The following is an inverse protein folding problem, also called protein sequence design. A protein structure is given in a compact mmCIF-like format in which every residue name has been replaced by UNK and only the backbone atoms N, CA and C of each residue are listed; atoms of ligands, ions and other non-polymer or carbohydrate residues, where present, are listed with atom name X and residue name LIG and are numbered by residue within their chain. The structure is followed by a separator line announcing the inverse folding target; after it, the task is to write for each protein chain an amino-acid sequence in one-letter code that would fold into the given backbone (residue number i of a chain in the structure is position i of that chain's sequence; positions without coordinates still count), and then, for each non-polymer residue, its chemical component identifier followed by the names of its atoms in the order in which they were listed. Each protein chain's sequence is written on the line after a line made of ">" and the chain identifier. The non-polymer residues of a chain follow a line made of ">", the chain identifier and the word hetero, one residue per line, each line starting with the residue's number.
data_IF_667334343630
#
_entry.id   IF_667334343630
#
_cell.length_a   1.000
_cell.length_b   1.000
_cell.length_c   1.000
_cell.angle_alpha   90.00
_cell.angle_beta   90.00
_cell.angle_gamma   90.00
#
_symmetry.space_group_name_H-M   'P 1'
#
loop_
_entity.id
_entity.type
_entity.pdbx_description
1 polymer ?
#
# COMPACT_ATOMS: atom_id res chain seq x y z
N UNK A 1 -3.76 -27.11 -20.28
CA UNK A 1 -4.56 -25.92 -20.10
C UNK A 1 -5.71 -26.43 -18.82
N UNK A 2 -4.80 -25.92 -17.23
CA UNK A 2 -5.32 -26.44 -16.52
C UNK A 2 -5.84 -24.78 -15.88
N UNK A 3 -7.14 -24.81 -15.39
CA UNK A 3 -7.96 -23.56 -14.89
C UNK A 3 -7.07 -23.02 -13.30
N UNK A 4 -6.60 -22.04 -13.50
CA UNK A 4 -7.34 -20.94 -11.86
C UNK A 4 -7.34 -21.96 -10.38
N UNK A 5 -6.75 -23.14 -10.57
CA UNK A 5 -6.70 -23.81 -8.91
C UNK A 5 -5.82 -23.07 -7.98
N UNK A 6 -5.19 -22.09 -8.17
CA UNK A 6 -4.19 -21.80 -7.15
C UNK A 6 -4.52 -20.03 -6.12
N UNK A 7 -5.93 -19.99 -6.08
CA UNK A 7 -6.29 -18.73 -4.74
C UNK A 7 -6.58 -19.61 -3.87
N UNK A 8 -6.39 -19.19 -2.29
CA UNK A 8 -6.47 -19.52 -1.07
C UNK A 8 -7.77 -19.72 -0.91
N UNK A 9 -8.63 -18.65 -1.59
CA UNK A 9 -10.12 -18.89 -1.62
C UNK A 9 -10.81 -20.13 -2.27
N UNK A 10 -10.12 -20.17 -3.20
CA UNK A 10 -10.82 -21.09 -4.30
C UNK A 10 -10.23 -22.60 -3.75
N UNK A 11 -8.88 -23.01 -2.91
CA UNK A 11 -8.96 -23.76 -2.48
C UNK A 11 -9.93 -24.35 -1.28
N UNK A 12 -9.37 -23.54 0.09
CA UNK A 12 -10.71 -23.19 0.82
C UNK A 12 -11.74 -23.44 0.58
N UNK A 13 -12.81 -22.76 -0.50
CA UNK A 13 -14.23 -23.42 -1.09
C UNK A 13 -13.75 -24.45 -1.67
N UNK A 14 -12.84 -24.80 -2.76
CA UNK A 14 -12.89 -26.29 -3.32
C UNK A 14 -12.64 -27.83 -2.48
N UNK A 15 -11.54 -27.31 -1.69
CA UNK A 15 -11.79 -28.39 -0.17
C UNK A 15 -12.57 -28.69 0.48
N UNK A 16 -13.70 -27.86 0.99
CA UNK A 16 -14.84 -27.46 1.29
C UNK A 16 -15.62 -28.46 0.48
N UNK A 17 -16.10 -28.52 -0.64
CA UNK A 17 -16.80 -29.33 -2.02
C UNK A 17 -16.36 -30.49 -1.86
N UNK A 18 -15.17 -30.92 -2.41
CA UNK A 18 -14.51 -32.49 -2.67
C UNK A 18 -14.46 -33.56 -1.60
N UNK A 19 -14.71 -32.76 -0.62
CA UNK A 19 -14.04 -34.19 0.51
C UNK A 19 -12.83 -35.08 0.40
N UNK A 20 -12.04 -34.55 -0.14
CA UNK A 20 -10.72 -35.29 -0.53
C UNK A 20 -9.82 -35.41 0.20
N UNK A 21 -9.23 -36.06 0.80
CA UNK A 21 -8.42 -36.83 1.76
C UNK A 21 -7.17 -36.04 1.58
N UNK A 22 -6.49 -35.49 0.34
CA UNK A 22 -5.79 -33.98 0.15
C UNK A 22 -6.03 -32.69 1.09
N UNK A 23 -7.05 -32.43 1.43
CA UNK A 23 -7.37 -31.13 1.77
C UNK A 23 -7.17 -31.15 3.22
N UNK A 24 -6.75 -31.93 4.10
CA UNK A 24 -6.61 -32.10 5.35
C UNK A 24 -5.27 -30.92 5.72
N UNK A 25 -4.69 -30.42 5.16
CA UNK A 25 -3.32 -29.73 5.48
C UNK A 25 -4.06 -28.73 5.26
N UNK A 26 -4.92 -27.82 4.58
CA UNK A 26 -5.75 -26.37 4.67
C UNK A 26 -6.40 -26.47 5.34
N UNK A 27 -6.95 -26.91 6.39
CA UNK A 27 -7.78 -26.67 7.73
C UNK A 27 -7.57 -25.98 8.58
N UNK A 28 -6.96 -25.09 8.27
CA UNK A 28 -6.43 -23.75 9.50
C UNK A 28 -7.71 -23.23 10.00
N UNK A 29 -8.90 -23.08 10.11
CA UNK A 29 -10.08 -23.19 10.40
C UNK A 29 -11.05 -24.37 10.34
N UNK A 30 -11.23 -24.83 11.85
CA UNK A 30 -12.42 -26.16 12.28
C UNK A 30 -13.49 -25.31 11.94
N UNK A 31 -14.25 -25.25 10.79
CA UNK A 31 -15.54 -24.81 10.61
C UNK A 31 -16.54 -25.83 10.52
N UNK A 32 -16.28 -26.64 11.59
CA UNK A 32 -17.26 -27.70 11.43
C UNK A 32 -18.91 -27.00 12.39
N UNK A 33 -18.94 -26.23 12.62
CA UNK A 33 -20.38 -25.68 12.91
C UNK A 33 -21.43 -24.91 12.28
N UNK A 34 -20.97 -25.43 10.47
CA UNK A 34 -21.31 -24.68 9.37
C UNK A 34 -22.09 -26.29 8.77
N UNK A 35 -23.10 -26.59 8.87
CA UNK A 35 -23.74 -27.58 8.23
C UNK A 35 -23.45 -27.18 6.60
N UNK A 36 -22.71 -27.50 5.50
CA UNK A 36 -22.41 -27.29 4.23
C UNK A 36 -23.43 -27.99 3.44
N UNK A 37 -24.50 -27.54 3.15
CA UNK A 37 -25.39 -27.98 2.39
C UNK A 37 -25.37 -26.69 1.41
N UNK A 38 -24.04 -27.19 0.03
CA UNK A 38 -23.84 -25.98 -1.02
C UNK A 38 -25.24 -25.08 -1.54
N UNK A 39 -25.80 -24.15 -0.85
CA UNK A 39 -26.41 -22.92 -1.28
C UNK A 39 -25.76 -22.12 -1.49
N UNK A 40 -26.23 -21.17 -2.72
CA UNK A 40 -25.16 -20.21 -3.31
C UNK A 40 -25.94 -18.79 -1.84
N UNK A 41 -26.24 -18.95 -1.40
CA UNK A 41 -26.53 -18.09 -0.58
C UNK A 41 -25.30 -18.49 0.88
N UNK A 42 -25.23 -19.95 1.49
CA UNK A 42 -24.12 -19.82 2.23
C UNK A 42 -22.58 -19.64 1.55
N UNK A 43 -22.32 -20.08 0.54
CA UNK A 43 -20.95 -18.84 -0.16
C UNK A 43 -20.87 -17.68 -0.28
N UNK A 44 -22.31 -16.54 -0.54
CA UNK A 44 -22.25 -15.64 -0.70
C UNK A 44 -22.19 -14.86 0.42
N UNK A 45 -22.57 -14.80 1.46
CA UNK A 45 -22.64 -15.07 3.21
C UNK A 45 -21.23 -15.34 3.60
N UNK A 46 -20.84 -16.45 3.21
CA UNK A 46 -18.99 -16.79 3.83
C UNK A 46 -18.27 -15.57 3.02
N UNK A 47 -18.00 -15.50 2.04
CA UNK A 47 -17.56 -14.76 0.97
C UNK A 47 -17.35 -13.09 1.64
N UNK A 48 -18.78 -12.85 1.98
CA UNK A 48 -18.75 -11.78 2.41
C UNK A 48 -18.49 -11.00 3.80
N UNK A 49 -18.77 -12.21 4.53
CA UNK A 49 -17.78 -12.16 6.25
C UNK A 49 -16.34 -12.29 5.77
N UNK A 50 -15.45 -12.79 4.75
CA UNK A 50 -14.35 -12.66 4.40
C UNK A 50 -13.95 -11.60 3.65
N UNK A 51 -14.42 -10.89 2.90
CA UNK A 51 -14.33 -9.23 2.60
C UNK A 51 -14.52 -8.40 3.72
N UNK A 52 -15.72 -8.64 4.42
CA UNK A 52 -15.38 -7.90 5.44
C UNK A 52 -14.49 -7.63 6.04
N UNK A 53 -14.18 -9.07 6.70
CA UNK A 53 -13.10 -8.99 8.05
C UNK A 53 -11.82 -8.26 7.36
N UNK A 54 -11.35 -8.41 6.00
CA UNK A 54 -10.48 -8.38 5.47
C UNK A 54 -10.21 -6.94 5.44
N UNK A 55 -11.05 -6.30 4.86
CA UNK A 55 -11.64 -4.99 4.90
C UNK A 55 -11.50 -3.61 6.31
N UNK A 56 -11.74 -4.70 7.48
CA UNK A 56 -11.65 -4.58 8.95
C UNK A 56 -10.20 -4.13 9.21
N UNK A 57 -9.75 -5.51 8.82
CA UNK A 57 -8.26 -5.64 8.89
C UNK A 57 -7.16 -4.49 8.55
N UNK A 58 -7.12 -4.03 7.44
CA UNK A 58 -6.82 -3.06 6.43
C UNK A 58 -6.98 -1.90 7.28
N UNK A 59 -8.35 -1.47 7.66
CA UNK A 59 -8.55 -0.32 8.54
C UNK A 59 -7.50 -0.24 9.94
N UNK A 60 -7.75 -1.73 10.40
CA UNK A 60 -7.27 -1.23 11.78
C UNK A 60 -5.88 -1.29 11.66
N UNK A 61 -4.90 -1.53 9.97
CA UNK A 61 -3.61 -1.45 10.18
C UNK A 61 -3.44 -0.07 9.95
N UNK A 62 -4.15 0.62 8.77
CA UNK A 62 -3.74 2.43 8.79
C UNK A 62 -4.51 3.11 10.20
N UNK A 63 -4.61 2.85 10.65
CA UNK A 63 -5.09 3.08 12.52
C UNK A 63 -3.66 2.82 13.42
N UNK A 64 -3.59 1.83 12.85
CA UNK A 64 -1.78 1.13 14.30
C UNK A 64 -1.09 2.28 13.36
N UNK A 65 -1.02 2.22 11.87
CA UNK A 65 0.52 3.44 11.38
C UNK A 65 0.24 4.67 11.62
N UNK A 66 -1.03 5.39 11.97
CA UNK A 66 -1.29 6.58 12.65
C UNK A 66 -0.73 6.51 13.77
N UNK A 67 -0.84 5.55 14.43
CA UNK A 67 -0.76 5.71 16.10
C UNK A 67 0.59 5.96 15.97
N UNK A 68 1.55 4.29 15.62
CA UNK A 68 2.80 4.41 15.20
C UNK A 68 3.93 5.24 14.69
N UNK A 69 3.27 6.00 13.76
CA UNK A 69 3.98 7.25 13.49
C UNK A 69 4.26 8.76 13.94
N UNK A 70 2.72 8.88 14.70
CA UNK A 70 3.17 10.12 15.29
C UNK A 70 3.68 9.78 17.01
N UNK A 71 3.75 8.48 17.29
CA UNK A 71 4.62 8.04 18.31
C UNK A 71 5.99 8.06 17.91
N UNK A 72 6.44 7.85 17.17
CA UNK A 72 7.74 7.51 16.11
C UNK A 72 8.26 8.96 15.94
N UNK A 73 7.67 9.86 15.09
CA UNK A 73 7.91 11.17 15.29
C UNK A 73 8.14 11.56 16.06
N UNK A 74 7.01 11.88 17.02
CA UNK A 74 7.63 12.77 19.01
C UNK A 74 8.78 11.85 19.15
N UNK A 75 9.13 10.72 19.37
CA UNK A 75 10.82 10.53 19.66
C UNK A 75 11.80 10.79 19.07
N UNK A 76 11.60 10.95 17.53
CA UNK A 76 12.74 11.50 16.80
C UNK A 76 12.30 13.37 17.12
N UNK A 77 11.89 13.79 17.38
CA UNK A 77 12.00 15.34 18.02
C UNK A 77 12.31 15.05 19.03
N UNK A 78 12.60 13.66 20.38
CA UNK A 78 12.62 14.05 21.75
C UNK A 78 11.55 15.30 22.79
N UNK A 79 9.99 14.34 21.87
CA UNK A 79 8.79 14.83 22.52
C UNK A 79 8.36 13.81 22.82
N UNK A 80 7.23 13.53 23.69
CA UNK A 80 6.31 13.05 24.20
C UNK A 80 4.98 12.98 23.33
N UNK A 81 4.71 11.78 22.20
CA UNK A 81 3.91 11.55 21.25
C UNK A 81 1.95 11.41 22.01
N UNK A 82 1.00 11.59 21.60
CA UNK A 82 0.13 10.64 21.99
C UNK A 82 0.22 10.09 23.48
N UNK A 83 -0.76 10.46 24.67
CA UNK A 83 -0.04 10.10 25.67
C UNK A 83 -1.58 9.78 26.80
N UNK A 84 -2.72 10.57 26.21
CA UNK A 84 -3.78 10.79 27.26
C UNK A 84 -5.23 9.82 26.75
N UNK A 85 -5.48 9.33 25.76
CA UNK A 85 -6.42 8.51 25.36
C UNK A 85 -6.37 6.73 25.17
N UNK A 86 -6.34 6.57 25.85
CA UNK A 86 -6.18 4.90 26.10
C UNK A 86 -4.49 4.82 26.45
N UNK A 87 -4.16 3.52 26.93
CA UNK A 87 -2.91 2.87 27.33
C UNK A 87 -1.89 3.57 25.93
N UNK A 88 -1.03 4.57 26.08
CA UNK A 88 -0.23 4.95 25.28
C UNK A 88 -0.96 5.96 23.99
N UNK A 89 -1.87 6.43 24.30
CA UNK A 89 -2.72 6.68 23.12
C UNK A 89 -3.71 6.31 22.03
N UNK A 90 -3.76 4.79 22.07
CA UNK A 90 -4.01 4.23 21.40
C UNK A 90 -5.08 4.46 20.66
N UNK A 91 -5.95 5.34 21.15
CA UNK A 91 -7.73 5.44 21.04
C UNK A 91 -7.73 6.63 19.92
N UNK A 92 -5.97 7.34 20.08
CA UNK A 92 -6.31 9.08 19.26
C UNK A 92 -6.78 9.02 17.80
N UNK A 93 -6.55 7.74 17.06
CA UNK A 93 -6.93 7.50 15.89
C UNK A 93 -8.42 7.31 15.56
N UNK A 94 -8.63 6.51 16.19
CA UNK A 94 -9.95 6.48 16.06
C UNK A 94 -11.21 7.67 16.66
N UNK A 95 -10.23 8.54 17.55
CA UNK A 95 -11.36 9.56 17.52
C UNK A 95 -11.33 10.79 16.14
N UNK A 96 -9.94 10.55 16.19
CA UNK A 96 -9.50 11.56 14.81
C UNK A 96 -10.75 10.74 13.79
N UNK A 97 -10.83 9.58 13.19
CA UNK A 97 -11.70 9.28 12.31
C UNK A 97 -12.86 9.63 12.86
N UNK A 98 -13.49 9.14 13.89
CA UNK A 98 -15.21 9.45 14.33
C UNK A 98 -15.16 11.33 13.99
N UNK A 99 -14.34 12.48 14.14
CA UNK A 99 -14.47 13.56 14.02
C UNK A 99 -14.64 13.76 12.70
N UNK A 100 -13.87 12.90 11.91
CA UNK A 100 -13.86 13.47 10.48
C UNK A 100 -15.40 12.49 9.86
N UNK A 101 -15.73 11.24 10.35
CA UNK A 101 -17.30 11.49 9.87
C UNK A 101 -18.10 12.39 10.16
N UNK A 102 -18.13 12.82 11.38
CA UNK A 102 -19.21 14.00 11.95
C UNK A 102 -19.07 15.19 11.12
N UNK A 103 -17.91 15.61 10.84
CA UNK A 103 -17.66 16.97 10.31
C UNK A 103 -18.80 17.12 9.09
N UNK A 104 -18.90 18.03 8.83
CA UNK A 104 -20.14 18.73 7.79
C UNK A 104 -19.36 18.92 6.32
N UNK A 105 -19.85 18.16 5.54
CA UNK A 105 -19.34 18.37 4.29
C UNK A 105 -20.23 19.13 3.14
N UNK A 106 -18.34 20.14 3.05
CA UNK A 106 -18.98 21.22 2.24
C UNK A 106 -18.31 20.92 0.28
N UNK A 107 -19.55 21.32 -0.25
CA UNK A 107 -18.77 20.97 -1.20
C UNK A 107 -18.94 22.35 -1.91
N UNK A 108 -17.80 22.64 -3.37
CA UNK A 108 -17.99 23.95 -3.95
C UNK A 108 -18.73 24.31 -5.09
N UNK A 109 -19.36 25.47 -4.96
CA UNK A 109 -20.40 25.83 -6.24
C UNK A 109 -19.48 25.44 -7.38
N UNK A 110 -18.53 25.24 -7.75
CA UNK A 110 -17.94 25.53 -9.26
C UNK A 110 -17.67 23.93 -9.21
N UNK A 111 -17.73 22.79 -8.18
CA UNK A 111 -17.07 21.69 -8.74
C UNK A 111 -18.01 20.67 -9.51
N UNK A 112 -16.79 20.10 -10.32
CA UNK A 112 -17.97 18.55 -11.10
C UNK A 112 -18.07 17.49 -10.51
N UNK A 113 -19.22 17.69 -10.08
CA UNK A 113 -19.83 16.56 -8.61
C UNK A 113 -19.58 15.26 -8.54
N UNK A 114 -19.83 15.01 -9.93
CA UNK A 114 -19.75 13.56 -10.27
C UNK A 114 -17.83 12.76 -10.53
N UNK A 115 -17.09 13.43 -10.77
CA UNK A 115 -15.63 13.26 -10.37
C UNK A 115 -15.43 13.79 -9.04
N UNK A 116 -16.02 14.96 -8.71
CA UNK A 116 -15.33 15.17 -6.94
C UNK A 116 -15.75 14.13 -6.22
N UNK A 117 -16.63 13.05 -6.28
CA UNK A 117 -16.83 12.11 -5.66
C UNK A 117 -16.04 11.15 -6.14
N UNK A 118 -15.89 10.67 -7.05
CA UNK A 118 -15.14 9.86 -7.85
C UNK A 118 -13.52 9.58 -7.28
N UNK A 119 -12.92 10.98 -7.67
CA UNK A 119 -11.76 11.02 -7.13
C UNK A 119 -11.13 9.95 -5.92
N UNK A 120 -11.81 10.47 -4.87
CA UNK A 120 -11.64 9.79 -3.41
C UNK A 120 -11.63 7.92 -3.39
N UNK A 121 -12.61 8.14 -3.73
CA UNK A 121 -13.12 6.49 -4.31
C UNK A 121 -11.87 5.94 -4.88
N UNK A 122 -11.26 6.22 -5.77
CA UNK A 122 -10.52 5.88 -7.14
C UNK A 122 -8.85 5.85 -6.05
N UNK A 123 -8.59 6.51 -5.08
CA UNK A 123 -7.87 6.83 -4.58
C UNK A 123 -7.30 5.27 -3.42
N UNK A 124 -8.30 5.08 -3.02
CA UNK A 124 -8.67 4.34 -1.79
C UNK A 124 -8.66 2.73 -2.57
N UNK A 125 -10.08 2.48 -3.45
CA UNK A 125 -10.56 1.46 -4.31
C UNK A 125 -9.07 0.29 -4.56
N UNK A 126 -8.37 0.85 -5.60
CA UNK A 126 -7.20 0.42 -6.07
C UNK A 126 -5.56 -0.08 -4.83
N UNK A 127 -6.01 0.85 -3.95
CA UNK A 127 -4.73 0.21 -3.29
C UNK A 127 -5.27 -1.17 -2.27
N UNK A 128 -6.34 -1.39 -1.94
CA UNK A 128 -6.73 -2.33 -1.81
C UNK A 128 -6.54 -3.77 -2.24
N UNK A 129 -7.06 -3.26 -3.49
CA UNK A 129 -6.61 -4.58 -4.46
C UNK A 129 -5.37 -5.20 -4.76
N UNK A 130 -4.62 -4.05 -3.76
CA UNK A 130 -2.68 -4.58 -3.86
C UNK A 130 -2.61 -5.73 -2.75
N UNK A 131 -3.21 -5.87 -1.53
CA UNK A 131 -2.90 -6.61 -0.80
C UNK A 131 -3.37 -8.23 -0.67
N UNK A 132 -4.43 -8.44 -1.36
CA UNK A 132 -4.51 -9.70 -1.53
C UNK A 132 -3.98 -10.54 -2.85
N UNK A 133 -3.11 -10.09 -3.48
CA UNK A 133 -1.79 -10.03 -4.30
C UNK A 133 -0.46 -10.43 -3.64
N UNK A 134 -0.25 -9.62 -2.80
CA UNK A 134 0.74 -9.41 -1.74
C UNK A 134 0.92 -11.27 -1.18
N UNK A 135 2.05 -12.14 -1.45
CA UNK A 135 1.99 -13.37 -0.54
C UNK A 135 2.52 -12.93 0.92
N UNK A 136 2.33 -13.42 1.84
CA UNK A 136 2.49 -13.11 2.99
C UNK A 136 3.24 -14.22 3.69
N UNK A 137 2.95 -15.62 3.37
CA UNK A 137 3.49 -16.58 3.19
C UNK A 137 3.86 -17.73 2.54
N UNK A 138 3.96 -18.60 2.75
CA UNK A 138 4.85 -19.88 1.44
C UNK A 138 3.13 -20.26 1.26
N UNK A 139 1.97 -20.46 1.82
CA UNK A 139 1.03 -20.36 1.77
C UNK A 139 -0.20 -20.18 2.11
N UNK A 140 0.38 -18.18 2.77
CA UNK A 140 -0.61 -17.80 2.80
C UNK A 140 -0.73 -16.23 1.76
N UNK A 141 -1.43 -16.91 0.82
CA UNK A 141 -1.59 -15.77 -0.12
C UNK A 141 -3.24 -16.26 -0.69
N UNK A 142 -3.76 -14.67 -0.78
CA UNK A 142 -5.44 -14.90 -1.50
C UNK A 142 -5.38 -15.01 -2.82
N UNK A 143 -4.43 -14.61 -3.25
CA UNK A 143 -4.59 -14.41 -5.40
C UNK A 143 -3.41 -14.83 -5.22
N UNK A 144 -2.90 -15.71 -6.43
CA UNK A 144 -1.57 -15.91 -7.18
C UNK A 144 -2.01 -15.38 -8.39
N UNK A 145 -1.43 -14.38 -8.80
CA UNK A 145 -1.71 -13.84 -10.42
C UNK A 145 -0.26 -13.89 -10.53
N UNK A 146 -0.33 -14.68 -11.69
CA UNK A 146 0.97 -15.02 -12.96
C UNK A 146 1.81 -13.77 -13.10
N UNK A 147 1.06 -12.42 -13.46
CA UNK A 147 1.35 -11.58 -13.84
C UNK A 147 1.43 -10.19 -12.43
N UNK A 148 1.69 -10.92 -11.22
CA UNK A 148 1.69 -10.21 -9.94
C UNK A 148 2.58 -8.54 -10.19
N UNK A 149 3.87 -8.92 -10.49
CA UNK A 149 4.46 -7.65 -10.37
C UNK A 149 3.64 -6.57 -11.19
N UNK A 150 3.50 -6.77 -12.70
CA UNK A 150 3.02 -5.84 -13.93
C UNK A 150 1.73 -5.54 -12.64
N UNK A 151 0.76 -6.27 -12.29
CA UNK A 151 -0.06 -5.80 -11.40
C UNK A 151 -0.32 -4.67 -10.82
N UNK A 152 0.58 -4.97 -9.30
CA UNK A 152 1.06 -3.89 -8.73
C UNK A 152 1.70 -2.73 -9.27
N UNK A 153 2.38 -2.50 -9.96
CA UNK A 153 2.86 -1.18 -11.05
C UNK A 153 1.61 -0.56 -11.10
N UNK A 154 1.04 -1.10 -12.29
CA UNK A 154 -0.59 -0.48 -12.96
C UNK A 154 -1.55 -0.01 -11.99
N UNK A 155 -1.70 -1.02 -10.97
CA UNK A 155 -2.59 0.06 -9.37
C UNK A 155 -1.94 1.00 -9.00
N UNK A 156 -1.11 1.21 -8.89
CA UNK A 156 -0.03 2.27 -8.28
C UNK A 156 -0.23 3.71 -9.39
N UNK A 157 -0.48 2.96 -10.66
CA UNK A 157 -0.52 4.33 -11.38
C UNK A 157 -2.13 4.66 -11.61
N UNK A 158 -2.99 4.32 -11.40
CA UNK A 158 -4.01 4.39 -11.12
C UNK A 158 -4.54 5.74 -10.20
N UNK A 159 -3.50 5.36 -8.88
CA UNK A 159 -3.65 6.80 -8.04
C UNK A 159 -3.11 8.02 -8.50
N UNK A 160 -2.56 8.20 -9.34
CA UNK A 160 -1.82 9.46 -10.08
C UNK A 160 -3.00 9.93 -10.83
N UNK A 161 -3.81 9.19 -11.43
CA UNK A 161 -5.38 9.82 -12.16
C UNK A 161 -5.88 10.12 -10.70
N UNK A 162 -6.31 9.31 -9.94
CA UNK A 162 -6.73 9.90 -8.96
C UNK A 162 -6.68 11.41 -8.48
N UNK A 163 -5.26 11.73 -8.32
CA UNK A 163 -4.98 12.69 -7.99
C UNK A 163 -5.60 13.68 -8.73
N UNK A 164 -4.99 13.37 -10.05
CA UNK A 164 -5.34 14.69 -10.91
C UNK A 164 -7.34 15.01 -11.08
N UNK A 165 -8.02 13.92 -10.75
CA UNK A 165 -9.35 14.15 -11.25
C UNK A 165 -9.55 14.97 -9.74
N UNK A 166 -9.02 14.73 -8.61
CA UNK A 166 -9.39 15.88 -7.52
C UNK A 166 -8.79 17.24 -7.39
N UNK A 167 -7.59 17.77 -8.46
CA UNK A 167 -7.44 19.10 -8.49
C UNK A 167 -8.24 19.13 -9.68
N UNK A 168 -8.57 18.74 -10.62
CA UNK A 168 -9.41 19.05 -12.09
C UNK A 168 -11.14 19.42 -11.62
N UNK A 169 -11.63 18.69 -10.41
CA UNK A 169 -13.01 18.60 -10.09
C UNK A 169 -13.21 19.52 -8.91
N UNK A 170 -12.58 20.24 -8.22
CA UNK A 170 -12.50 20.99 -7.30
C UNK A 170 -12.97 22.60 -8.03
N UNK A 171 -12.71 23.12 -9.09
CA UNK A 171 -12.55 24.65 -9.60
C UNK A 171 -11.82 25.64 -9.26
N UNK A 172 -10.74 25.22 -8.25
CA UNK A 172 -10.14 26.09 -7.61
C UNK A 172 -9.23 26.17 -8.39
N UNK A 173 -8.41 27.25 -8.84
CA UNK A 173 -7.25 27.72 -9.60
C UNK A 173 -5.53 26.63 -8.41
N UNK A 174 -5.77 27.01 -7.29
CA UNK A 174 -4.52 26.52 -6.84
C UNK A 174 -4.73 25.19 -6.47
N UNK A 175 -5.79 24.34 -6.50
CA UNK A 175 -6.35 22.87 -6.34
C UNK A 175 -5.75 22.59 -7.81
N UNK A 176 -5.97 22.95 -9.19
CA UNK A 176 -5.62 22.67 -9.79
C UNK A 176 -4.06 22.30 -10.54
N UNK A 177 -3.45 23.40 -10.32
CA UNK A 177 -1.92 23.73 -10.08
C UNK A 177 -1.19 22.82 -8.80
N UNK A 178 -1.62 22.54 -8.22
CA UNK A 178 -1.25 21.92 -6.73
C UNK A 178 -1.22 20.22 -7.43
N UNK A 179 -2.91 19.67 -7.98
CA UNK A 179 -2.88 18.16 -8.16
C UNK A 179 -2.12 18.13 -10.07
N UNK A 180 -2.07 18.80 -10.63
CA UNK A 180 -0.83 18.94 -11.64
C UNK A 180 0.80 18.53 -11.26
N UNK A 181 1.20 19.49 -10.32
CA UNK A 181 2.51 19.14 -9.52
C UNK A 181 2.57 18.02 -9.21
N UNK A 182 1.82 17.29 -8.70
CA UNK A 182 1.50 16.38 -7.94
C UNK A 182 1.76 15.19 -8.95
N UNK A 183 0.80 14.85 -9.84
CA UNK A 183 0.69 13.83 -11.16
C UNK A 183 2.36 14.15 -12.01
N UNK A 184 2.22 14.81 -12.22
CA UNK A 184 4.34 15.32 -12.59
C UNK A 184 5.17 14.89 -12.02
N UNK A 185 5.09 14.61 -10.72
CA UNK A 185 5.96 13.97 -9.93
C UNK A 185 5.64 12.46 -9.90
N UNK A 186 4.35 12.21 -9.37
CA UNK A 186 4.26 10.04 -9.94
C UNK A 186 4.16 10.55 -10.87
N UNK A 187 4.20 9.93 -11.98
CA UNK A 187 4.28 10.06 -13.38
C UNK A 187 5.99 9.89 -13.40
N UNK A 188 6.75 10.91 -13.16
CA UNK A 188 8.03 10.62 -12.92
C UNK A 188 8.79 9.57 -12.47
N UNK A 189 8.28 9.54 -11.28
CA UNK A 189 9.05 8.52 -10.35
C UNK A 189 8.27 7.05 -10.68
N UNK A 190 7.37 6.80 -11.49
CA UNK A 190 6.86 5.41 -11.67
C UNK A 190 7.91 4.93 -12.87
N UNK A 191 8.81 5.37 -13.39
CA UNK A 191 9.50 5.05 -14.63
C UNK A 191 10.13 4.22 -14.01
N UNK A 192 11.27 5.09 -12.80
CA UNK A 192 12.50 4.15 -11.97
C UNK A 192 11.95 3.23 -11.18
N UNK A 193 10.86 3.85 -11.22
CA UNK A 193 10.15 2.24 -9.83
C UNK A 193 9.54 1.10 -10.99
N UNK A 194 9.45 1.29 -12.20
CA UNK A 194 9.13 0.09 -12.91
C UNK A 194 10.30 -0.22 -13.50
N UNK A 195 11.70 0.36 -13.48
CA UNK A 195 13.08 -0.19 -13.70
C UNK A 195 13.33 -1.17 -13.42
N UNK A 196 13.87 -0.47 -11.74
CA UNK A 196 14.50 -1.51 -10.81
C UNK A 196 13.36 -2.88 -10.53
N UNK A 197 12.10 -2.51 -10.57
CA UNK A 197 11.02 -4.05 -10.55
C UNK A 197 11.42 -5.43 -11.51
N UNK A 198 11.49 -4.15 -13.08
CA UNK A 198 11.95 -5.22 -14.07
C UNK A 198 13.28 -5.66 -13.80
N UNK A 199 14.66 -5.02 -12.78
CA UNK A 199 15.60 -5.90 -12.62
C UNK A 199 15.89 -7.07 -11.56
N UNK A 200 14.46 -6.80 -10.32
CA UNK A 200 14.21 -8.24 -9.58
C UNK A 200 13.34 -9.29 -10.20
N UNK A 201 12.48 -9.03 -11.62
CA UNK A 201 11.60 -9.95 -11.86
C UNK A 201 13.10 -10.27 -13.52
N UNK A 202 13.99 -9.88 -13.81
CA UNK A 202 15.06 -10.19 -14.72
C UNK A 202 15.71 -11.56 -14.29
N UNK A 203 15.87 -11.53 -12.42
CA UNK A 203 16.58 -12.00 -11.84
C UNK A 203 16.01 -13.58 -11.26
N UNK A 204 14.73 -13.27 -11.17
CA UNK A 204 13.76 -14.28 -10.63
C UNK A 204 13.37 -14.87 -12.09
N UNK A 205 13.06 -14.54 -13.07
CA UNK A 205 12.66 -15.06 -14.39
C UNK A 205 11.05 -15.43 -14.39
N UNK A 206 10.55 -14.67 -13.56
CA UNK A 206 8.82 -14.61 -13.23
C UNK A 206 8.79 -13.53 -12.45
N UNK A 207 6.99 -12.83 -13.36
CA UNK A 207 6.18 -12.14 -12.78
C UNK A 207 5.32 -12.64 -11.53
N UNK A 208 5.13 -13.64 -11.48
CA UNK A 208 4.47 -13.97 -9.85
C UNK A 208 4.99 -13.39 -9.00
N UNK A 209 4.80 -12.95 -7.77
CA UNK A 209 5.44 -12.72 -6.72
C UNK A 209 5.41 -13.44 -5.49
N UNK A 210 4.95 -14.46 -5.75
CA UNK A 210 5.09 -15.59 -5.00
C UNK A 210 6.52 -16.25 -5.38
N UNK A 211 6.88 -16.39 -7.02
CA UNK A 211 7.55 -17.33 -7.39
C UNK A 211 9.14 -16.01 -6.97
N UNK A 212 8.98 -14.92 -7.31
CA UNK A 212 10.04 -13.61 -6.87
C UNK A 212 10.52 -14.15 -5.32
N UNK A 213 9.67 -14.60 -4.51
CA UNK A 213 10.08 -14.41 -3.00
C UNK A 213 10.96 -15.98 -3.17
N UNK A 214 10.25 -16.83 -4.16
CA UNK A 214 10.68 -18.38 -4.12
C UNK A 214 11.64 -18.17 -4.67
N UNK A 215 12.40 -17.53 -5.57
CA UNK A 215 13.75 -17.37 -6.42
C UNK A 215 14.64 -16.81 -5.20
N UNK A 216 14.56 -16.33 -4.47
CA UNK A 216 15.14 -15.33 -3.48
C UNK A 216 15.74 -16.36 -2.43
N UNK A 217 17.06 -16.64 -2.47
CA UNK A 217 17.87 -17.68 -1.87
C UNK A 217 18.67 -16.75 -0.89
N UNK A 218 19.06 -15.78 -1.00
CA UNK A 218 19.72 -14.39 -0.71
C UNK A 218 18.63 -13.51 -1.31
N UNK A 219 18.71 -12.27 0.06
CA UNK A 219 17.79 -11.13 0.00
C UNK A 219 18.19 -10.24 -1.80
N UNK A 220 17.83 -9.93 -2.15
CA UNK A 220 17.80 -9.31 -3.91
C UNK A 220 18.77 -7.98 -3.12
N UNK A 221 18.72 -7.19 -2.18
CA UNK A 221 19.08 -5.78 -1.31
C UNK A 221 20.60 -6.58 -1.69
N UNK A 222 21.13 -7.39 -1.85
CA UNK A 222 22.51 -7.47 -1.68
C UNK A 222 22.87 -8.11 -2.92
N UNK A 223 21.86 -8.21 -3.75
CA UNK A 223 22.65 -8.78 -5.60
C UNK A 223 22.63 -7.08 -6.29
N UNK A 224 21.42 -6.42 -5.63
CA UNK A 224 20.46 -5.26 -6.26
C UNK A 224 20.92 -4.05 -5.85
N UNK A 225 21.79 -3.84 -4.58
CA UNK A 225 21.60 -2.56 -3.52
C UNK A 225 21.19 -1.02 -3.81
N UNK A 226 21.43 -1.12 -5.67
CA UNK A 226 21.15 0.57 -6.32
C UNK A 226 19.48 0.57 -6.42
N UNK A 227 19.33 -0.61 -7.21
CA UNK A 227 17.94 -1.28 -7.85
C UNK A 227 17.45 -1.28 -5.97
N UNK A 228 17.53 -1.30 -5.11
CA UNK A 228 16.46 -1.10 -3.54
C UNK A 228 16.75 0.01 -3.04
N UNK A 229 17.52 0.87 -3.39
CA UNK A 229 17.66 2.47 -3.14
C UNK A 229 16.89 2.91 -3.97
N UNK A 230 16.94 2.97 -5.42
CA UNK A 230 15.88 3.48 -6.48
C UNK A 230 14.59 3.37 -6.18
N UNK A 231 14.30 2.37 -5.90
CA UNK A 231 12.80 1.92 -5.46
C UNK A 231 12.34 2.54 -4.09
N UNK A 232 13.00 2.32 -3.56
CA UNK A 232 12.93 3.09 -2.19
C UNK A 232 12.59 4.30 -2.00
N UNK A 233 13.23 5.03 -3.08
CA UNK A 233 13.09 6.66 -2.79
C UNK A 233 12.27 6.97 -4.01
N UNK A 234 11.59 6.43 -5.26
CA UNK A 234 10.67 6.34 -6.02
C UNK A 234 9.69 5.64 -5.63
N UNK A 235 9.61 4.75 -4.94
CA UNK A 235 8.45 4.49 -3.63
C UNK A 235 8.08 6.05 -2.61
N UNK A 236 8.79 6.45 -2.07
CA UNK A 236 8.77 7.52 -1.21
C UNK A 236 8.14 9.13 -2.02
N UNK A 237 8.34 8.90 -2.96
CA UNK A 237 7.84 10.30 -4.09
C UNK A 237 6.69 9.97 -4.56
N UNK A 238 6.06 8.50 -4.73
CA UNK A 238 4.59 8.04 -5.17
C UNK A 238 4.05 8.35 -4.08
N UNK A 239 4.32 8.27 -2.58
CA UNK A 239 3.37 8.26 -1.26
C UNK A 239 3.39 9.51 -1.02
N UNK A 240 3.86 10.55 -2.00
CA UNK A 240 3.98 12.03 -1.50
C UNK A 240 3.92 12.46 -0.07
N UNK A 241 5.13 11.76 0.26
CA UNK A 241 6.33 11.32 1.81
C UNK A 241 6.92 12.89 1.75
N UNK A 242 7.76 13.39 2.60
CA UNK A 242 8.80 14.17 3.23
C UNK A 242 10.06 13.30 2.39
N UNK A 243 11.39 13.33 1.66
CA UNK A 243 10.92 14.76 1.19
C UNK A 243 10.25 15.24 0.05
N UNK A 244 9.31 14.35 -0.52
CA UNK A 244 8.73 14.47 -1.70
C UNK A 244 7.14 15.38 -1.58
N UNK A 245 6.72 15.59 -0.56
CA UNK A 245 5.73 16.76 0.19
C UNK A 245 5.64 17.68 -0.46
N UNK A 246 5.55 17.75 -2.15
CA UNK A 246 5.65 19.32 -2.68
C UNK A 246 3.88 19.42 -2.86
N UNK A 247 2.76 18.55 -2.56
CA UNK A 247 1.56 18.57 -2.87
C UNK A 247 0.53 19.22 -2.07
N UNK A 248 1.39 18.78 -0.20
CA UNK A 248 0.66 19.22 0.96
C UNK A 248 1.62 20.98 0.93
N UNK A 249 2.23 21.47 0.38
CA UNK A 249 3.06 22.39 0.48
C UNK A 249 2.04 23.83 1.02
N UNK A 250 1.84 24.05 2.28
CA UNK A 250 1.05 24.99 2.96
C UNK A 250 1.65 26.07 2.68
N UNK A 251 2.78 26.42 2.49
CA UNK A 251 3.29 27.83 2.04
C UNK A 251 3.56 28.42 0.62
N UNK A 252 3.23 27.41 -0.16
CA UNK A 252 3.21 27.65 -1.90
C UNK A 252 1.31 27.11 -2.40
N UNK A 253 0.42 26.54 -1.72
CA UNK A 253 -0.42 25.59 -2.70
C UNK A 253 -1.32 25.44 -1.54
N UNK A 254 -1.42 26.14 -0.19
CA UNK A 254 -2.31 25.62 0.91
C UNK A 254 -2.18 24.51 1.46
N UNK A 255 -3.10 23.54 0.47
CA UNK A 255 -3.42 22.08 0.71
C UNK A 255 -3.41 21.45 -0.41
N UNK A 256 -2.65 21.91 -1.65
CA UNK A 256 -2.96 21.51 -3.02
C UNK A 256 -4.06 20.84 -3.39
N UNK A 257 -4.07 19.71 -3.94
CA UNK A 257 -5.37 18.96 -4.95
C UNK A 257 -6.22 18.82 -3.38
N UNK A 258 -6.12 18.74 -2.24
CA UNK A 258 -6.74 18.46 -0.95
C UNK A 258 -7.96 19.98 -0.48
N UNK A 259 -7.56 20.94 -1.37
CA UNK A 259 -7.91 22.07 -0.49
C UNK A 259 -9.62 22.23 -0.44
N UNK A 260 -10.13 21.91 -1.22
CA UNK A 260 -11.16 22.06 -1.23
C UNK A 260 -12.46 20.86 -0.78
N UNK A 261 -11.60 19.52 -0.61
CA UNK A 261 -12.24 18.24 -0.07
C UNK A 261 -12.79 18.39 1.40
N UNK A 262 -13.64 18.35 1.89
CA UNK A 262 -13.81 18.68 3.53
C UNK A 262 -14.63 17.13 4.19
N UNK A 263 -14.74 16.75 5.19
CA UNK A 263 -15.60 15.71 6.26
C UNK A 263 -14.54 14.44 5.27
N UNK A 264 -15.62 13.50 5.08
CA UNK A 264 -15.41 11.89 4.55
C UNK A 264 -14.51 11.79 3.53
N UNK A 265 -14.65 12.84 2.52
CA UNK A 265 -14.06 13.00 1.26
C UNK A 265 -12.45 13.07 1.22
N UNK A 266 -12.25 14.05 2.37
CA UNK A 266 -10.56 14.58 2.90
C UNK A 266 -9.79 13.02 3.90
N UNK A 267 -10.69 12.64 4.64
CA UNK A 267 -10.33 11.39 4.73
C UNK A 267 -9.92 9.81 4.50
N UNK A 268 -11.19 10.02 3.17
CA UNK A 268 -11.11 9.06 2.11
C UNK A 268 -9.21 9.02 1.58
N UNK A 269 -8.51 10.59 0.95
CA UNK A 269 -7.39 10.50 0.45
C UNK A 269 -6.50 9.92 1.71
N UNK A 270 -6.60 10.59 2.38
CA UNK A 270 -5.76 10.16 3.71
C UNK A 270 -5.92 8.65 3.78
N UNK A 271 -6.75 8.01 4.30
CA UNK A 271 -7.13 6.78 4.29
C UNK A 271 -6.05 6.40 3.16
N UNK A 272 -6.22 6.13 2.03
CA UNK A 272 -5.60 5.84 0.69
C UNK A 272 -3.93 6.19 0.90
N UNK A 273 -3.39 7.27 1.10
CA UNK A 273 -2.02 7.56 1.10
C UNK A 273 -1.47 6.27 2.83
N UNK A 274 -2.35 6.49 3.59
CA UNK A 274 -1.65 5.28 4.43
C UNK A 274 -1.51 3.79 3.74
N UNK A 275 -2.76 3.95 3.24
CA UNK A 275 -3.03 2.31 2.92
C UNK A 275 -1.97 1.68 2.02
N UNK A 276 -1.88 2.80 0.86
CA UNK A 276 -0.67 3.37 -0.10
C UNK A 276 0.75 2.63 0.23
N UNK A 277 1.41 3.63 1.83
CA UNK A 277 2.01 2.96 2.55
C UNK A 277 2.62 1.79 3.28
N UNK A 278 1.44 0.89 3.51
CA UNK A 278 1.17 -0.04 3.98
C UNK A 278 1.29 -1.01 2.82
N UNK A 279 0.86 -0.79 1.60
CA UNK A 279 1.18 -1.80 0.61
C UNK A 279 2.89 -2.05 0.05
N UNK A 280 3.02 -0.20 -0.70
CA UNK A 280 4.48 -0.36 -0.63
C UNK A 280 5.48 -0.41 0.23
N UNK A 281 5.72 -0.44 0.94
CA UNK A 281 6.28 -1.22 2.27
C UNK A 281 6.27 -2.67 2.38
N UNK A 282 4.83 -3.66 1.71
CA UNK A 282 4.84 -4.69 1.73
C UNK A 282 5.61 -5.23 0.55
N UNK A 283 5.17 -4.60 -0.44
CA UNK A 283 6.06 -4.99 -1.91
C UNK A 283 7.20 -4.62 -2.19
N UNK A 284 7.53 -3.91 -1.29
CA UNK A 284 9.28 -3.87 -0.84
C UNK A 284 10.13 -4.96 -0.34
N UNK A 285 9.16 -5.25 1.00
CA UNK A 285 9.64 -6.86 1.53
C UNK A 285 9.84 -7.92 0.30
N UNK A 286 8.55 -8.01 -0.49
CA UNK A 286 8.36 -9.33 -1.29
C UNK A 286 9.30 -9.00 -2.02
N UNK A 287 9.53 -8.07 -2.80
CA UNK A 287 10.82 -7.46 -3.88
C UNK A 287 12.79 -7.88 -3.20
N UNK A 288 12.71 -6.83 -2.30
CA UNK A 288 14.19 -6.98 -1.74
C UNK A 288 14.38 -7.65 -0.86
N UNK A 289 13.66 -8.22 0.27
CA UNK A 289 13.88 -8.57 1.35
C UNK A 289 13.67 -10.04 1.46
N UNK A 290 13.14 -10.58 0.75
CA UNK A 290 13.20 -12.33 0.40
C UNK A 290 11.65 -12.57 1.21
N UNK A 291 10.64 -11.69 1.54
CA UNK A 291 9.50 -11.98 1.86
C UNK A 291 9.49 -12.92 2.84
N UNK A 292 8.82 -13.77 2.96
CA UNK A 292 8.39 -14.49 4.33
C UNK A 292 9.52 -15.12 4.73
N UNK A 293 10.99 -15.65 3.75
CA UNK A 293 12.07 -16.36 4.04
C UNK A 293 12.65 -15.30 5.43
N UNK A 294 13.22 -16.31 6.18
CA UNK A 294 13.85 -16.06 7.66
C UNK A 294 15.43 -16.77 7.79
N UNK A 295 16.34 -16.30 8.63
CA UNK A 295 17.59 -16.99 8.56
C UNK A 295 17.09 -18.39 9.08
N UNK A 296 17.75 -19.68 8.37
CA UNK A 296 17.26 -21.06 8.70
C UNK A 296 17.53 -21.39 10.14
N UNK A 297 18.54 -20.63 10.79
CA UNK A 297 19.06 -20.83 12.11
C UNK A 297 17.73 -21.03 13.25
N UNK A 298 16.99 -20.20 12.97
CA UNK A 298 15.79 -19.72 14.18
C UNK A 298 14.33 -20.64 13.20
N UNK A 299 13.80 -21.57 14.21
CA UNK A 299 12.50 -22.12 14.01
C UNK A 299 11.01 -20.73 14.33
N UNK A 300 11.10 -20.33 13.61
CA UNK A 300 10.31 -19.42 13.53
C UNK A 300 9.02 -19.34 12.20
N UNK A 301 7.91 -19.29 12.34
CA UNK A 301 6.98 -19.13 11.23
C UNK A 301 7.19 -18.14 10.02
N UNK A 302 7.63 -18.45 8.95
CA UNK A 302 7.57 -17.52 7.93
C UNK A 302 7.08 -15.96 7.46
N UNK A 303 5.59 -16.09 8.25
CA UNK A 303 4.73 -15.17 8.00
C UNK A 303 5.19 -14.03 9.53
N UNK A 304 6.03 -14.29 10.30
CA UNK A 304 6.36 -13.02 11.67
C UNK A 304 7.70 -12.81 10.81
N UNK A 305 8.87 -13.77 9.92
CA UNK A 305 9.76 -12.72 9.61
C UNK A 305 9.26 -12.00 8.22
N UNK A 306 7.96 -12.14 7.78
CA UNK A 306 7.31 -11.46 6.35
C UNK A 306 6.58 -9.81 7.32
N UNK A 307 5.90 -10.34 8.85
CA UNK A 307 5.41 -8.80 9.03
C UNK A 307 6.93 -8.02 9.73
N UNK A 308 7.84 -8.94 10.50
CA UNK A 308 8.70 -7.88 11.09
C UNK A 308 9.62 -7.16 10.18
N UNK A 309 9.99 -7.87 8.84
CA UNK A 309 10.73 -7.05 7.76
C UNK A 309 9.47 -6.15 7.37
N UNK A 310 8.21 -6.18 7.54
CA UNK A 310 7.53 -5.07 6.98
C UNK A 310 7.45 -3.86 7.97
N UNK A 311 7.29 -4.01 8.72
CA UNK A 311 7.24 -3.19 10.24
C UNK A 311 8.64 -2.67 9.79
N UNK A 312 9.35 -2.90 9.80
CA UNK A 312 10.92 -2.04 9.86
C UNK A 312 10.93 -1.81 8.31
N UNK A 313 10.38 -1.85 7.29
CA UNK A 313 10.43 -0.44 6.03
C UNK A 313 9.34 0.61 6.38
N UNK A 314 8.50 0.46 7.04
CA UNK A 314 7.61 1.26 7.42
C UNK A 314 8.22 2.01 8.60
N UNK A 315 9.15 1.96 9.38
CA UNK A 315 10.06 2.54 10.67
C UNK A 315 10.86 3.23 9.32
N UNK A 316 11.19 2.66 8.15
CA UNK A 316 12.55 3.20 7.59
C UNK A 316 11.34 4.97 7.14
N UNK A 317 10.14 4.51 6.39
CA UNK A 317 9.55 5.56 5.90
C UNK A 317 9.16 6.88 6.73
N UNK A 318 9.02 6.28 8.14
CA UNK A 318 8.51 7.10 8.54
C UNK A 318 9.75 8.28 9.38
N UNK A 319 10.86 7.33 9.44
CA UNK A 319 12.27 8.21 9.82
C UNK A 319 12.63 9.14 8.63
N UNK A 320 12.47 8.50 7.60
CA UNK A 320 12.34 9.80 6.10
C UNK A 320 11.64 10.76 6.79
N UNK A 321 10.34 10.85 6.66
CA UNK A 321 9.75 11.91 7.02
C UNK A 321 10.04 12.67 8.39
N UNK A 322 10.98 12.23 9.49
CA UNK A 322 11.24 12.71 10.57
C UNK A 322 12.03 13.66 10.52
N UNK A 323 13.20 12.95 9.46
CA UNK A 323 14.82 13.47 9.04
C UNK A 323 14.95 14.40 7.99
N UNK A 324 14.54 14.25 6.86
CA UNK A 324 14.42 15.07 5.65
C UNK A 324 13.76 16.13 5.68
N UNK A 325 14.35 17.32 5.08
CA UNK A 325 13.55 18.66 4.79
C UNK A 325 12.73 18.06 3.39
N UNK A 326 11.98 19.16 3.40
CA UNK A 326 11.36 19.47 2.06
C UNK A 326 12.01 19.58 0.88
N UNK A 327 11.92 18.68 -0.20
CA UNK A 327 12.93 19.47 -1.43
C UNK A 327 11.91 20.32 -2.47
N UNK A 328 12.81 21.71 -2.93
CA UNK A 328 12.08 22.20 -3.98
C UNK A 328 11.58 21.50 -5.54
N UNK A 329 10.68 21.82 -6.05
CA UNK A 329 10.53 21.39 -7.55
C UNK A 329 11.69 20.96 -8.28
N UNK A 330 12.21 21.93 -8.20
CA UNK A 330 13.31 22.09 -9.40
C UNK A 330 14.57 20.46 -9.01
N UNK A 331 14.61 20.56 -7.84
CA UNK A 331 15.54 19.58 -7.03
C UNK A 331 14.85 17.97 -7.31
N UNK A 332 13.63 18.26 -7.35
CA UNK A 332 12.96 16.80 -7.45
C UNK A 332 13.07 16.39 -8.75
N UNK A 333 12.65 17.31 -10.00
CA UNK A 333 13.25 17.23 -11.50
C UNK A 333 14.36 16.85 -11.76
N UNK A 334 15.59 17.26 -11.39
CA UNK A 334 17.33 17.03 -11.08
C UNK A 334 17.31 15.37 -10.70
N UNK A 335 16.90 15.21 -9.43
CA UNK A 335 16.85 13.99 -9.15
C UNK A 335 16.50 12.35 -9.61
N UNK A 336 15.10 13.38 -10.18
CA UNK A 336 14.50 12.30 -11.03
C UNK A 336 15.86 11.62 -12.30
N UNK A 337 16.24 12.84 -13.04
CA UNK A 337 16.88 13.03 -14.29
C UNK A 337 18.30 11.64 -13.43
N UNK A 338 18.56 11.55 -12.47
CA UNK A 338 19.87 11.17 -12.11
C UNK A 338 19.60 9.96 -11.11
N UNK A 339 17.99 9.36 -11.20
CA UNK A 339 17.88 8.30 -10.98
C UNK A 339 17.65 7.13 -12.18
N UNK A 340 16.88 7.90 -13.24
CA UNK A 340 16.80 7.22 -14.63
C UNK A 340 17.99 6.50 -14.84
N UNK A 341 19.01 7.50 -14.84
CA UNK A 341 19.94 7.22 -15.65
C UNK A 341 20.75 6.31 -15.52
N UNK A 342 21.22 6.08 -14.45
CA UNK A 342 21.71 4.96 -13.59
C UNK A 342 21.19 3.63 -13.55
N UNK A 343 19.89 3.84 -13.43
CA UNK A 343 18.58 2.63 -14.13
C UNK A 343 19.08 2.32 -14.85
N UNK A 344 18.73 2.64 -16.12
CA UNK A 344 19.20 2.45 -17.50
C UNK A 344 20.34 1.58 -17.68
N UNK A 345 21.48 1.44 -17.04
CA UNK A 345 22.48 1.21 -16.89
C UNK A 345 22.64 -0.22 -16.89
N UNK A 346 21.61 -0.54 -15.73
CA UNK A 346 21.68 -1.71 -14.65
C UNK A 346 21.08 -2.91 -15.54
N UNK A 347 20.21 -2.44 -16.21
CA UNK A 347 19.72 -3.96 -16.91
C UNK A 347 19.72 -3.80 -18.48
#
# INVERSE_FOLDING_TARGET
>A
MGPARDSFLFEIVFCHLSKDPSCDSVRFINLSFIPVELNWLSFSLTAFFWIFAFINAALISVLMLIWGERRLIGKFQARLGPNRWGPLGLFTPIADAIKVMFKEDVEPTLSDKLIYVLAPILMVVPVFMIFPVIPYGAKSFLTNISVGVVFVLAITSINSLSVLMAGWASGNRFAIIGGIRAVAMLLSYEIPMGISAAGVVIIAGSLSLSEVVESQIIPNVIFQPLGFIVFLVASTAELNRSPFDITEAESELVAGYMTDYSSMKFGLFYLGEFMATIASSAVIVTFYLSGWRGPSFLPIPGEFWFFAKWIGVIAIFIWFRATFPRLRIDQITVSYTHLTLPTSQLV
#
